data_IF_656084589782
#
_entry.id   IF_656084589782
#
_cell.length_a   1.000
_cell.length_b   1.000
_cell.length_c   1.000
_cell.angle_alpha   90.00
_cell.angle_beta   90.00
_cell.angle_gamma   90.00
#
_symmetry.space_group_name_H-M   'P 1'
#
loop_
_entity.id
_entity.type
_entity.pdbx_description
1 polymer ?
#
# COMPACT_ATOMS: atom_id res chain seq x y z
N UNK A 1 -13.51 28.16 -4.42
CA UNK A 1 -12.78 27.38 -3.71
C UNK A 1 -11.84 27.75 -2.27
N UNK A 2 -11.99 28.07 -2.01
CA UNK A 2 -10.84 28.48 -0.88
C UNK A 2 -10.11 26.90 -0.05
N UNK A 3 -8.69 27.42 -0.13
CA UNK A 3 -7.91 26.26 0.50
C UNK A 3 -8.47 26.27 1.82
N UNK A 4 -8.60 24.69 2.17
CA UNK A 4 -8.83 25.02 3.64
C UNK A 4 -7.51 24.76 4.77
N UNK A 5 -6.23 25.00 4.07
CA UNK A 5 -5.26 25.36 4.31
C UNK A 5 -4.48 26.59 4.98
N UNK A 6 -5.73 27.73 3.98
CA UNK A 6 -5.03 29.24 4.04
C UNK A 6 -6.01 30.22 5.81
N UNK A 7 -7.07 29.45 5.62
CA UNK A 7 -7.88 30.07 6.53
C UNK A 7 -7.36 30.12 8.66
N UNK A 8 -6.95 29.11 8.86
CA UNK A 8 -6.19 29.20 10.10
C UNK A 8 -4.88 29.92 10.28
N UNK A 9 -4.19 30.12 9.12
CA UNK A 9 -3.12 31.30 8.93
C UNK A 9 -3.97 32.65 9.05
N UNK A 10 -4.53 33.28 8.46
CA UNK A 10 -5.61 34.30 8.75
C UNK A 10 -5.36 34.85 9.51
N UNK A 11 -6.66 34.35 10.83
CA UNK A 11 -6.63 34.73 12.48
C UNK A 11 -6.20 34.91 13.34
N UNK A 12 -4.90 34.56 13.43
CA UNK A 12 -4.08 34.66 14.15
C UNK A 12 -2.92 35.91 13.98
N UNK A 13 -3.22 36.14 12.31
CA UNK A 13 -2.02 37.20 12.13
C UNK A 13 -3.10 38.65 11.91
N UNK A 14 -4.33 38.45 12.23
CA UNK A 14 -4.88 39.52 12.30
C UNK A 14 -4.63 40.23 14.28
N UNK A 15 -4.01 40.87 13.74
CA UNK A 15 -3.48 41.11 15.51
C UNK A 15 -5.12 42.21 15.98
N UNK A 16 -5.33 41.53 17.42
CA UNK A 16 -6.46 42.09 18.12
C UNK A 16 -6.71 43.52 18.11
N UNK A 17 -5.92 44.31 17.46
CA UNK A 17 -5.76 45.56 17.70
C UNK A 17 -6.61 45.97 16.21
N UNK A 18 -6.34 45.25 14.95
CA UNK A 18 -7.03 45.52 13.52
C UNK A 18 -8.66 45.00 14.35
N UNK A 19 -9.00 44.07 14.41
CA UNK A 19 -10.34 43.57 14.73
C UNK A 19 -10.78 45.11 15.97
N UNK A 20 -10.36 45.52 16.67
CA UNK A 20 -10.85 46.53 17.63
C UNK A 20 -10.92 47.62 16.80
N UNK A 21 -10.11 47.85 15.70
CA UNK A 21 -10.44 49.07 14.34
C UNK A 21 -11.91 48.87 14.08
N UNK A 22 -11.99 47.82 13.72
CA UNK A 22 -12.82 47.07 12.63
C UNK A 22 -14.59 47.51 13.22
N UNK A 23 -14.06 46.74 14.84
CA UNK A 23 -15.34 47.17 15.42
C UNK A 23 -15.59 48.30 15.73
N UNK A 24 -14.75 49.43 15.97
CA UNK A 24 -15.19 51.00 16.17
C UNK A 24 -15.42 51.42 14.84
N UNK A 25 -14.84 51.26 13.98
CA UNK A 25 -15.87 51.89 12.71
C UNK A 25 -16.85 51.67 12.56
N UNK A 26 -17.14 50.21 12.65
CA UNK A 26 -18.48 49.61 12.39
C UNK A 26 -19.80 50.49 13.28
N UNK A 27 -19.02 50.37 15.00
CA UNK A 27 -20.22 51.32 15.91
C UNK A 27 -20.56 52.13 15.64
N UNK A 28 -19.05 53.36 14.88
CA UNK A 28 -19.19 55.09 14.60
C UNK A 28 -19.89 55.19 13.32
N UNK A 29 -19.71 53.75 12.40
CA UNK A 29 -20.68 54.26 11.32
C UNK A 29 -22.20 53.93 11.31
N UNK A 30 -22.44 53.35 12.23
CA UNK A 30 -24.50 52.89 12.67
C UNK A 30 -25.07 54.05 12.87
N UNK A 31 -24.31 55.44 13.16
CA UNK A 31 -25.33 56.04 12.99
C UNK A 31 -24.94 57.65 11.77
N UNK A 32 -24.09 57.21 10.86
CA UNK A 32 -23.57 58.21 10.28
C UNK A 32 -24.30 57.84 8.95
N UNK A 33 -24.96 58.50 8.11
CA UNK A 33 -25.80 58.02 6.57
C UNK A 33 -24.92 58.40 5.36
N UNK A 34 -23.44 58.58 5.67
CA UNK A 34 -22.43 58.58 4.76
C UNK A 34 -21.06 57.78 5.28
N UNK A 35 -21.14 56.95 6.30
CA UNK A 35 -20.18 56.35 6.44
C UNK A 35 -19.35 55.36 5.41
N UNK A 36 -18.41 55.47 5.35
CA UNK A 36 -17.33 54.63 4.13
C UNK A 36 -17.70 52.99 4.68
N UNK A 37 -18.12 51.93 3.71
CA UNK A 37 -17.97 50.71 3.95
C UNK A 37 -16.97 50.10 4.36
N UNK A 38 -16.53 49.03 5.08
CA UNK A 38 -15.76 48.10 5.24
C UNK A 38 -15.23 47.40 4.14
N UNK A 39 -13.80 47.42 3.76
CA UNK A 39 -12.94 46.62 2.27
C UNK A 39 -13.79 45.54 2.68
N UNK A 40 -13.11 44.54 1.36
CA UNK A 40 -13.64 43.03 1.40
C UNK A 40 -12.84 42.02 2.52
N UNK A 41 -11.56 42.37 3.03
CA UNK A 41 -10.53 42.20 3.32
C UNK A 41 -11.12 42.30 5.24
N UNK A 42 -11.61 43.60 5.23
CA UNK A 42 -12.13 43.92 7.31
C UNK A 42 -13.79 43.60 6.98
N UNK A 43 -14.13 43.64 6.17
CA UNK A 43 -15.73 42.27 6.28
C UNK A 43 -15.54 41.06 6.70
N UNK A 44 -14.66 40.42 5.77
CA UNK A 44 -14.25 38.94 5.96
C UNK A 44 -13.82 38.42 7.66
N UNK A 45 -12.70 39.61 8.00
CA UNK A 45 -12.34 39.32 9.38
C UNK A 45 -13.43 39.70 10.06
N UNK A 46 -14.19 40.75 10.23
CA UNK A 46 -15.15 40.72 11.06
C UNK A 46 -16.34 40.12 10.71
N UNK A 47 -16.83 39.39 9.99
CA UNK A 47 -17.66 38.21 9.81
C UNK A 47 -16.85 36.81 10.73
N UNK A 48 -15.60 36.65 10.30
CA UNK A 48 -14.85 35.71 11.23
C UNK A 48 -15.11 35.78 12.80
N UNK A 49 -14.63 37.12 13.53
CA UNK A 49 -14.43 37.54 14.40
C UNK A 49 -15.86 37.61 15.51
N UNK A 50 -16.88 37.19 14.58
CA UNK A 50 -18.44 37.51 15.34
C UNK A 50 -18.84 36.07 15.51
N UNK A 51 -18.36 34.82 14.83
CA UNK A 51 -18.30 33.70 14.92
C UNK A 51 -17.46 33.07 16.47
N UNK A 52 -18.65 32.72 17.34
CA UNK A 52 -18.26 32.43 19.20
C UNK A 52 -17.22 31.43 18.83
N UNK A 53 -16.02 31.48 19.87
CA UNK A 53 -14.81 30.16 19.49
C UNK A 53 -14.63 30.19 18.29
N UNK A 54 -14.37 31.00 17.38
CA UNK A 54 -13.99 30.17 15.79
C UNK A 54 -12.72 29.59 16.14
N UNK A 55 -11.62 30.40 16.82
CA UNK A 55 -10.51 29.40 16.59
C UNK A 55 -10.47 28.13 17.27
N UNK A 56 -11.26 27.74 18.37
CA UNK A 56 -11.54 26.03 18.74
C UNK A 56 -12.45 25.57 17.60
N UNK A 57 -13.28 26.14 16.88
CA UNK A 57 -13.98 25.49 15.99
C UNK A 57 -13.16 25.25 14.87
N UNK A 58 -12.05 26.17 14.36
CA UNK A 58 -11.45 25.51 13.30
C UNK A 58 -9.73 24.39 13.62
N UNK A 59 -9.70 24.62 14.59
CA UNK A 59 -9.09 23.81 15.33
C UNK A 59 -9.38 22.19 14.80
N UNK A 60 -10.69 21.78 15.81
CA UNK A 60 -11.11 20.88 15.36
C UNK A 60 -11.51 20.45 14.36
N UNK A 61 -12.16 21.45 13.41
CA UNK A 61 -12.17 21.29 11.90
C UNK A 61 -11.18 20.44 11.07
N UNK A 62 -10.01 21.54 11.27
CA UNK A 62 -8.74 20.97 10.98
C UNK A 62 -8.12 19.96 11.36
N UNK A 63 -8.59 19.58 12.89
CA UNK A 63 -7.98 18.40 13.41
C UNK A 63 -8.59 17.03 12.72
N UNK A 64 -10.36 16.76 12.16
CA UNK A 64 -10.71 15.73 11.34
C UNK A 64 -10.30 15.41 10.20
N UNK A 65 -9.77 16.90 9.27
CA UNK A 65 -9.32 16.39 8.24
C UNK A 65 -8.26 15.95 8.39
N UNK A 66 -6.96 16.27 9.23
CA UNK A 66 -5.50 15.61 9.17
C UNK A 66 -5.97 14.13 10.19
N UNK A 67 -6.62 13.78 11.09
CA UNK A 67 -6.91 12.24 12.10
C UNK A 67 -7.26 11.73 10.59
N UNK A 68 -8.06 11.84 9.60
CA UNK A 68 -8.73 10.74 8.51
C UNK A 68 -7.14 10.76 7.60
N UNK A 69 -6.38 11.58 7.47
CA UNK A 69 -5.72 11.47 6.63
C UNK A 69 -4.26 10.56 6.74
N UNK A 70 -4.19 10.41 8.04
CA UNK A 70 -3.06 10.64 9.12
C UNK A 70 -3.37 8.26 9.32
N UNK A 71 -4.98 8.63 9.45
CA UNK A 71 -5.54 7.35 9.70
C UNK A 71 -5.55 5.95 8.18
N UNK A 72 -5.97 6.94 7.25
CA UNK A 72 -5.66 6.44 5.98
C UNK A 72 -4.11 5.82 5.75
N UNK A 73 -3.39 6.78 6.21
CA UNK A 73 -2.09 6.86 5.39
C UNK A 73 -1.22 5.39 6.28
N UNK A 74 -1.67 5.08 7.54
CA UNK A 74 -1.31 4.31 8.67
C UNK A 74 -1.88 2.98 7.78
N UNK A 75 -3.28 3.11 7.93
CA UNK A 75 -4.00 1.74 7.74
C UNK A 75 -3.35 1.29 6.07
N UNK A 76 -3.26 2.21 4.89
CA UNK A 76 -3.04 1.58 3.80
C UNK A 76 -1.23 0.81 4.19
N UNK A 77 -0.86 1.41 4.89
CA UNK A 77 0.90 1.24 5.14
C UNK A 77 0.72 -0.46 5.41
N UNK A 78 -0.26 -0.47 6.75
CA UNK A 78 -0.50 -1.73 7.44
C UNK A 78 -1.39 -3.13 7.15
N UNK A 79 -1.92 -2.94 5.88
CA UNK A 79 -2.88 -3.73 4.94
C UNK A 79 -1.87 -4.29 3.81
N UNK A 80 -0.30 -3.48 3.72
CA UNK A 80 0.58 -4.09 2.53
C UNK A 80 1.24 -4.84 3.35
N UNK A 81 1.74 -4.75 4.57
CA UNK A 81 1.92 -5.49 5.90
C UNK A 81 1.64 -6.69 5.95
N UNK A 82 0.59 -6.77 6.09
CA UNK A 82 -0.17 -8.15 6.46
C UNK A 82 -0.40 -8.62 5.23
N UNK A 83 -0.46 -7.81 3.66
CA UNK A 83 -1.33 -9.06 3.00
C UNK A 83 0.48 -9.18 2.10
N UNK A 84 1.76 -8.91 2.55
CA UNK A 84 2.83 -9.57 2.19
C UNK A 84 3.14 -10.50 2.81
N UNK A 85 2.78 -10.95 4.15
CA UNK A 85 2.99 -11.78 5.29
C UNK A 85 2.02 -12.49 5.29
N UNK A 86 0.72 -12.88 4.88
CA UNK A 86 -0.12 -13.51 4.32
C UNK A 86 0.09 -14.86 2.92
N UNK A 87 0.41 -13.13 2.05
CA UNK A 87 1.18 -13.89 0.60
C UNK A 87 2.46 -14.83 1.28
N UNK A 88 3.11 -14.97 1.59
CA UNK A 88 4.16 -15.31 1.68
C UNK A 88 3.73 -16.90 2.77
N UNK A 89 3.29 -16.13 3.61
CA UNK A 89 2.50 -18.06 4.45
C UNK A 89 1.78 -18.84 4.08
N UNK A 90 0.87 -18.15 3.10
CA UNK A 90 -0.40 -19.36 2.64
C UNK A 90 -0.67 -19.34 1.35
N UNK A 91 0.38 -18.70 0.57
CA UNK A 91 -0.01 -19.02 -1.27
C UNK A 91 0.37 -20.17 -1.14
N UNK A 92 -0.15 -20.98 -1.91
CA UNK A 92 0.09 -22.14 -2.98
C UNK A 92 1.57 -22.46 -3.88
N UNK A 93 1.48 -20.96 -4.66
CA UNK A 93 2.04 -20.63 -6.07
C UNK A 93 4.00 -20.16 -5.27
N UNK A 94 3.95 -19.56 -3.76
CA UNK A 94 5.15 -19.22 -3.36
C UNK A 94 5.41 -20.94 -2.54
N UNK A 95 4.59 -21.44 -2.10
CA UNK A 95 4.92 -22.74 -1.60
C UNK A 95 5.76 -23.87 -2.83
N UNK A 96 5.55 -23.73 -4.18
CA UNK A 96 5.55 -24.13 -5.25
C UNK A 96 6.64 -23.60 -5.95
N UNK A 97 7.15 -22.65 -5.84
CA UNK A 97 8.43 -22.16 -5.94
C UNK A 97 9.09 -22.42 -4.96
N UNK A 98 9.49 -22.44 -3.74
CA UNK A 98 10.25 -22.72 -2.76
C UNK A 98 10.26 -24.33 -2.56
N UNK A 99 9.38 -25.14 -3.39
CA UNK A 99 9.38 -26.63 -3.49
C UNK A 99 10.51 -26.76 -4.66
N UNK A 100 10.36 -26.04 -5.84
CA UNK A 100 11.18 -26.21 -6.90
C UNK A 100 12.37 -25.94 -6.50
N UNK A 101 12.72 -24.98 -5.45
CA UNK A 101 14.27 -24.57 -4.87
C UNK A 101 14.79 -26.19 -4.32
N UNK A 102 13.97 -26.21 -3.48
CA UNK A 102 14.42 -27.18 -2.71
C UNK A 102 14.73 -28.24 -3.97
N UNK A 103 13.96 -29.26 -4.24
CA UNK A 103 13.93 -30.57 -5.37
C UNK A 103 15.16 -29.96 -6.25
N UNK A 104 15.37 -28.98 -6.57
CA UNK A 104 16.95 -28.47 -8.06
C UNK A 104 17.86 -28.73 -7.00
N UNK A 105 17.66 -27.90 -5.43
CA UNK A 105 19.21 -27.69 -4.93
C UNK A 105 19.23 -29.25 -4.54
N UNK A 106 17.97 -30.12 -3.95
CA UNK A 106 18.81 -31.38 -3.35
C UNK A 106 19.46 -32.52 -4.70
N UNK A 107 18.76 -32.29 -6.14
CA UNK A 107 19.19 -33.29 -7.26
C UNK A 107 20.41 -32.34 -7.36
N UNK A 108 21.24 -31.02 -7.68
CA UNK A 108 22.66 -30.73 -7.69
C UNK A 108 23.29 -31.51 -6.77
N UNK A 109 23.27 -31.16 -5.67
CA UNK A 109 23.78 -31.49 -4.65
C UNK A 109 24.12 -33.02 -4.11
N UNK A 110 23.22 -33.71 -5.12
CA UNK A 110 23.51 -35.37 -5.01
C UNK A 110 24.43 -36.00 -4.33
N UNK A 111 24.56 -36.78 -3.41
CA UNK A 111 25.57 -37.07 -3.19
C UNK A 111 26.39 -36.76 -2.06
N UNK A 112 26.33 -35.27 -2.12
CA UNK A 112 26.27 -34.87 -0.44
C UNK A 112 25.35 -34.51 0.95
N UNK A 113 26.24 -35.67 2.04
CA UNK A 113 25.40 -36.43 2.94
C UNK A 113 24.53 -34.97 2.86
N UNK A 114 25.26 -33.75 3.49
CA UNK A 114 24.39 -32.39 4.27
C UNK A 114 24.11 -31.54 3.16
N UNK A 115 23.96 -31.45 1.82
CA UNK A 115 23.24 -30.83 0.70
C UNK A 115 22.13 -31.56 -0.34
N UNK A 116 22.49 -32.80 -0.21
CA UNK A 116 21.89 -33.49 -1.32
C UNK A 116 20.44 -34.47 -1.09
N UNK A 117 20.29 -33.83 0.65
CA UNK A 117 19.15 -34.62 1.13
C UNK A 117 18.14 -33.59 2.52
N UNK A 118 18.49 -32.34 1.47
CA UNK A 118 17.95 -31.18 2.68
C UNK A 118 16.36 -31.46 2.82
N UNK A 119 15.91 -31.04 4.07
CA UNK A 119 14.03 -31.11 3.95
C UNK A 119 14.12 -29.50 4.03
N UNK A 120 14.62 -28.41 3.98
CA UNK A 120 14.43 -26.96 3.60
C UNK A 120 15.59 -26.36 3.73
N UNK A 121 15.96 -25.27 3.58
CA UNK A 121 16.88 -24.64 3.17
C UNK A 121 16.81 -23.03 4.00
N UNK A 122 17.95 -22.05 4.34
CA UNK A 122 17.68 -20.99 4.73
C UNK A 122 17.15 -19.55 3.56
N UNK A 123 16.42 -18.99 3.72
CA UNK A 123 15.91 -17.85 2.90
C UNK A 123 16.70 -17.08 2.35
N UNK A 124 18.20 -16.80 2.66
CA UNK A 124 19.23 -16.15 2.37
C UNK A 124 19.67 -16.54 1.35
N UNK A 125 19.73 -17.96 0.51
CA UNK A 125 19.33 -18.37 -0.78
C UNK A 125 18.91 -18.09 -2.05
N UNK A 126 17.87 -17.29 -1.54
CA UNK A 126 17.33 -17.24 -2.37
C UNK A 126 17.96 -16.58 -3.90
N UNK A 127 18.37 -15.02 -2.87
CA UNK A 127 18.55 -14.54 -4.30
C UNK A 127 19.90 -14.49 -4.78
N UNK A 128 20.75 -15.52 -4.34
CA UNK A 128 21.75 -16.07 -4.84
C UNK A 128 21.61 -17.22 -5.82
N UNK A 129 20.56 -17.84 -6.32
CA UNK A 129 19.81 -18.53 -7.07
C UNK A 129 20.40 -17.64 -8.88
N UNK A 130 20.48 -16.46 -8.69
CA UNK A 130 21.09 -16.23 -10.08
C UNK A 130 22.39 -16.07 -10.26
N UNK A 131 23.06 -16.00 -8.98
CA UNK A 131 24.45 -16.01 -8.87
C UNK A 131 25.22 -18.26 -9.60
N UNK A 132 23.89 -18.85 -9.31
CA UNK A 132 24.61 -20.28 -9.36
C UNK A 132 24.28 -20.75 -11.29
N UNK A 133 25.37 -20.82 -12.26
CA UNK A 133 25.11 -20.60 -13.62
C UNK A 133 25.56 -22.39 -14.21
N UNK A 134 24.75 -22.29 -15.22
CA UNK A 134 25.38 -23.63 -16.36
C UNK A 134 26.73 -24.12 -16.35
N UNK A 135 26.90 -24.97 -16.85
CA UNK A 135 28.42 -25.10 -17.35
C UNK A 135 28.79 -23.84 -18.43
N UNK A 136 28.09 -23.84 -19.43
CA UNK A 136 28.43 -22.85 -20.61
C UNK A 136 27.49 -21.35 -20.29
N UNK A 137 27.89 -20.80 -18.96
CA UNK A 137 26.95 -19.60 -18.37
C UNK A 137 25.70 -18.90 -19.06
N UNK A 138 25.25 -19.62 -19.59
CA UNK A 138 23.95 -19.27 -20.52
C UNK A 138 23.06 -18.99 -19.86
N UNK A 139 22.67 -19.77 -18.68
CA UNK A 139 20.98 -19.87 -17.61
C UNK A 139 21.79 -19.86 -16.69
N UNK A 140 21.16 -18.95 -15.31
CA UNK A 140 21.07 -19.22 -13.74
C UNK A 140 19.90 -19.96 -13.68
N UNK A 141 20.41 -20.90 -12.05
CA UNK A 141 19.11 -22.02 -11.44
C UNK A 141 18.17 -20.90 -11.61
N UNK A 142 18.17 -19.51 -11.27
CA UNK A 142 17.05 -18.86 -11.12
C UNK A 142 16.58 -18.76 -12.42
N UNK A 143 17.17 -18.51 -13.67
CA UNK A 143 16.11 -18.51 -15.10
C UNK A 143 15.54 -19.75 -15.09
N UNK A 144 16.16 -20.89 -14.80
CA UNK A 144 15.69 -22.00 -15.43
C UNK A 144 14.63 -22.53 -14.39
N UNK A 145 14.66 -22.15 -13.22
CA UNK A 145 13.37 -22.34 -12.09
C UNK A 145 12.41 -21.84 -12.75
N UNK A 146 12.13 -20.29 -13.38
CA UNK A 146 11.30 -19.41 -13.98
C UNK A 146 10.49 -20.18 -15.16
N UNK A 147 11.49 -20.85 -16.14
CA UNK A 147 10.90 -21.30 -16.92
C UNK A 147 10.79 -23.18 -16.67
N UNK A 148 11.12 -23.56 -15.57
CA UNK A 148 10.40 -24.88 -15.21
C UNK A 148 8.97 -24.72 -14.63
N UNK A 149 8.94 -23.68 -13.57
CA UNK A 149 7.34 -23.06 -12.83
C UNK A 149 6.91 -22.60 -13.97
N UNK A 150 6.83 -21.95 -15.15
CA UNK A 150 5.75 -21.83 -16.45
C UNK A 150 5.46 -22.19 -17.21
N UNK A 151 6.56 -23.54 -17.29
CA UNK A 151 6.09 -24.82 -18.58
C UNK A 151 5.53 -26.13 -17.71
N UNK A 152 5.68 -26.22 -16.48
CA UNK A 152 4.66 -27.21 -15.89
C UNK A 152 3.93 -26.43 -14.82
N UNK A 153 3.80 -25.79 -13.95
CA UNK A 153 2.99 -25.07 -13.23
C UNK A 153 1.73 -24.04 -13.41
N UNK A 154 2.54 -23.65 -14.92
CA UNK A 154 1.44 -22.17 -15.08
C UNK A 154 0.33 -22.51 -16.36
N UNK A 155 -0.68 -22.84 -16.17
CA UNK A 155 -1.31 -23.58 -17.65
C UNK A 155 -1.70 -21.92 -18.69
N UNK A 156 -1.30 -21.05 -17.74
CA UNK A 156 -1.80 -19.68 -18.86
C UNK A 156 -0.50 -18.70 -18.99
N UNK A 157 1.09 -19.72 -19.23
CA UNK A 157 2.20 -18.87 -19.19
C UNK A 157 1.87 -18.52 -20.82
N UNK A 158 3.03 -17.48 -21.05
CA UNK A 158 2.74 -16.33 -22.26
C UNK A 158 1.05 -16.06 -22.84
N UNK A 159 -0.02 -15.97 -22.09
CA UNK A 159 -1.02 -15.45 -21.78
C UNK A 159 -1.35 -14.24 -20.92
N UNK A 160 -1.84 -13.51 -21.44
CA UNK A 160 -2.17 -12.01 -20.64
C UNK A 160 -2.90 -12.48 -19.21
N UNK A 161 -3.57 -13.94 -18.89
CA UNK A 161 -4.17 -14.55 -17.97
C UNK A 161 -3.16 -15.14 -17.32
N UNK A 162 -1.59 -14.69 -17.42
CA UNK A 162 -0.54 -15.25 -16.54
C UNK A 162 -0.44 -14.69 -15.54
N UNK A 163 -0.96 -15.13 -14.20
CA UNK A 163 -0.21 -14.69 -13.18
C UNK A 163 0.95 -14.52 -12.46
N UNK A 164 1.64 -13.56 -11.73
CA UNK A 164 3.06 -13.70 -11.08
C UNK A 164 2.91 -14.10 -9.43
N UNK A 165 3.70 -15.58 -9.57
CA UNK A 165 3.76 -16.16 -9.00
C UNK A 165 3.76 -15.91 -7.01
N UNK A 166 4.76 -15.13 -7.12
CA UNK A 166 5.13 -14.49 -5.67
C UNK A 166 4.38 -13.12 -5.35
N UNK A 167 4.54 -12.35 -3.89
CA UNK A 167 4.49 -11.34 -4.18
C UNK A 167 4.92 -10.00 -5.06
N UNK A 168 4.30 -9.05 -4.67
CA UNK A 168 5.26 -7.65 -5.70
C UNK A 168 6.09 -7.67 -5.63
N UNK A 169 7.42 -7.12 -6.12
CA UNK A 169 8.50 -6.26 -5.59
C UNK A 169 8.38 -5.13 -5.14
N UNK A 170 7.21 -4.47 -5.52
CA UNK A 170 7.07 -2.98 -4.72
C UNK A 170 6.76 -3.16 -3.23
N UNK A 171 5.38 -3.84 -3.20
CA UNK A 171 4.84 -4.10 -1.93
C UNK A 171 5.89 -4.78 -1.01
N UNK A 172 6.90 -5.86 -1.19
CA UNK A 172 8.05 -6.01 -0.31
C UNK A 172 8.85 -5.22 -0.39
N UNK A 173 9.19 -4.27 -1.36
CA UNK A 173 10.27 -3.04 -1.13
C UNK A 173 9.70 -2.59 -0.15
N UNK A 174 8.28 -1.61 -0.15
CA UNK A 174 7.73 -1.21 0.69
C UNK A 174 7.66 -1.42 2.18
N UNK A 175 7.55 -2.85 2.54
CA UNK A 175 7.31 -3.64 3.84
C UNK A 175 9.12 -3.56 4.50
N UNK A 176 9.40 -3.74 3.01
CA UNK A 176 11.31 -3.82 3.81
C UNK A 176 11.64 -2.43 4.74
N UNK A 177 11.33 -0.90 4.31
CA UNK A 177 11.21 0.06 4.25
C UNK A 177 10.28 0.44 6.16
N UNK A 178 9.26 -0.05 6.10
CA UNK A 178 8.82 -0.21 7.55
C UNK A 178 8.70 -0.39 8.69
N UNK A 179 8.89 0.20 10.29
CA UNK A 179 9.07 -0.41 11.36
C UNK A 179 7.76 -0.10 12.54
N UNK A 180 7.68 -1.54 12.97
CA UNK A 180 6.85 -1.49 14.05
C UNK A 180 6.78 -0.22 15.31
N UNK A 181 7.77 0.27 15.28
CA UNK A 181 7.90 1.40 16.71
C UNK A 181 7.63 2.81 15.74
N UNK A 182 7.49 2.87 14.75
CA UNK A 182 7.09 3.98 13.87
C UNK A 182 6.08 4.26 13.68
N UNK A 183 4.85 2.94 13.59
CA UNK A 183 3.38 3.16 13.59
C UNK A 183 3.45 2.90 15.21
N UNK A 184 3.56 2.63 15.88
CA UNK A 184 3.58 2.62 17.37
C UNK A 184 3.55 4.06 18.18
N UNK A 185 4.56 4.69 17.37
CA UNK A 185 4.51 6.51 17.67
C UNK A 185 3.39 7.11 16.99
N UNK A 186 3.18 6.79 15.83
CA UNK A 186 2.33 7.64 14.88
C UNK A 186 0.58 7.22 15.55
N UNK A 187 0.57 6.06 16.26
CA UNK A 187 -1.06 5.96 17.06
C UNK A 187 -1.07 6.44 18.36
N UNK A 188 0.26 6.23 19.01
CA UNK A 188 0.47 7.04 20.14
C UNK A 188 0.02 8.62 20.02
N UNK A 189 0.60 9.55 19.30
CA UNK A 189 0.46 10.33 18.94
C UNK A 189 -1.16 11.17 18.75
N UNK A 190 -1.28 9.99 17.32
CA UNK A 190 -2.98 10.52 17.09
C UNK A 190 -3.81 10.27 17.98
N UNK A 191 -3.48 9.24 19.29
CA UNK A 191 -4.66 9.14 20.16
C UNK A 191 -4.01 10.19 20.99
N UNK A 192 -3.60 10.93 21.77
CA UNK A 192 -2.84 12.08 22.46
C UNK A 192 -3.62 12.71 21.79
N UNK A 193 -3.50 13.37 19.81
CA UNK A 193 -4.38 14.56 19.34
C UNK A 193 -5.87 14.69 19.19
N UNK A 194 -6.06 13.64 19.09
CA UNK A 194 -7.90 13.20 19.39
C UNK A 194 -8.07 13.06 20.70
N UNK A 195 -7.45 13.43 21.84
CA UNK A 195 -8.01 13.71 22.91
C UNK A 195 -7.36 15.27 23.61
N UNK A 196 -6.93 15.94 23.16
CA UNK A 196 -6.74 17.14 22.53
C UNK A 196 -7.57 18.00 21.68
N UNK A 197 -8.27 17.08 21.37
CA UNK A 197 -9.42 17.55 20.01
C UNK A 197 -10.57 17.87 21.04
N UNK A 198 -11.35 16.22 21.78
CA UNK A 198 -12.00 16.30 23.03
C UNK A 198 -12.02 17.31 23.32
N UNK A 199 -10.67 17.31 24.42
CA UNK A 199 -11.39 18.54 25.01
C UNK A 199 -11.35 19.57 24.58
N UNK A 200 -11.31 20.42 23.92
CA UNK A 200 -11.46 21.39 23.15
C UNK A 200 -12.61 21.85 22.15
N UNK A 201 -13.55 20.41 21.59
CA UNK A 201 -14.96 20.35 21.68
C UNK A 201 -15.64 20.29 22.80
N UNK A 202 -15.38 20.10 23.75
CA UNK A 202 -16.18 20.46 25.07
C UNK A 202 -16.01 21.72 25.70
N UNK A 203 -14.48 22.06 25.71
CA UNK A 203 -14.44 23.71 25.75
C UNK A 203 -15.49 24.42 24.92
N UNK A 204 -15.70 24.51 23.63
CA UNK A 204 -16.23 25.44 22.73
C UNK A 204 -17.63 25.17 22.81
N UNK A 205 -18.34 23.82 23.21
CA UNK A 205 -19.80 23.29 23.58
C UNK A 205 -20.37 24.40 24.46
N UNK A 206 -19.62 24.32 26.17
CA UNK A 206 -19.24 24.74 27.20
C UNK A 206 -20.07 26.62 27.12
N UNK A 207 -18.88 27.17 26.28
CA UNK A 207 -18.99 28.65 26.02
C UNK A 207 -19.78 29.22 24.69
N UNK A 208 -20.70 28.36 24.51
CA UNK A 208 -21.16 28.63 23.31
C UNK A 208 -22.65 28.91 23.78
N UNK A 209 -23.89 29.84 23.47
CA UNK A 209 -25.30 30.02 23.32
C UNK A 209 -25.97 28.67 22.50
N UNK A 210 -27.09 28.50 22.95
CA UNK A 210 -28.11 27.32 21.93
C UNK A 210 -28.07 27.95 20.67
N UNK A 211 -28.07 28.79 20.51
CA UNK A 211 -28.83 29.07 18.64
C UNK A 211 -26.51 29.30 18.05
N UNK A 212 -25.61 29.24 18.57
CA UNK A 212 -24.59 29.02 17.65
C UNK A 212 -23.93 27.64 18.11
N UNK A 213 -24.46 26.61 19.06
CA UNK A 213 -23.89 25.01 19.20
C UNK A 213 -23.93 24.44 18.10
N UNK A 214 -24.75 24.34 16.95
CA UNK A 214 -25.28 23.34 16.13
C UNK A 214 -25.02 24.36 14.73
N UNK A 215 -24.33 23.44 13.69
CA UNK A 215 -24.06 21.98 13.33
C UNK A 215 -23.48 21.41 14.26
N UNK A 216 -22.21 22.22 15.15
CA UNK A 216 -20.67 21.87 15.28
C UNK A 216 -20.79 20.70 16.42
N UNK A 217 -21.51 20.87 17.67
CA UNK A 217 -21.56 19.86 18.43
C UNK A 217 -21.92 18.31 18.27
N UNK A 218 -23.10 18.21 16.96
CA UNK A 218 -22.95 17.09 16.69
C UNK A 218 -22.04 16.41 15.76
N UNK A 219 -22.34 17.33 15.11
CA UNK A 219 -21.00 16.74 14.06
C UNK A 219 -19.42 16.34 14.43
N UNK A 220 -19.11 17.21 15.37
CA UNK A 220 -17.95 16.48 16.44
C UNK A 220 -18.04 15.80 17.22
N UNK A 221 -19.20 15.61 18.12
CA UNK A 221 -19.56 14.40 18.76
C UNK A 221 -19.19 12.59 18.05
N UNK A 222 -20.26 12.75 16.58
CA UNK A 222 -20.27 11.72 15.71
C UNK A 222 -18.95 11.38 15.25
N UNK A 223 -18.03 12.58 14.94
CA UNK A 223 -16.28 12.45 14.44
C UNK A 223 -15.59 11.65 15.57
N UNK A 224 -15.76 12.07 16.89
CA UNK A 224 -14.95 11.70 18.07
C UNK A 224 -15.12 10.34 18.02
N UNK A 225 -17.05 10.12 18.13
CA UNK A 225 -17.26 9.07 18.35
C UNK A 225 -16.64 7.80 17.65
N UNK A 226 -16.90 7.82 16.38
CA UNK A 226 -16.29 7.40 15.14
C UNK A 226 -14.43 7.04 15.03
N UNK A 227 -13.63 8.39 15.51
CA UNK A 227 -12.67 8.36 15.43
C UNK A 227 -11.68 7.65 16.76
N UNK A 228 -12.23 7.69 17.86
CA UNK A 228 -12.14 6.80 18.84
C UNK A 228 -12.06 5.11 18.40
N UNK A 229 -13.05 4.71 17.94
CA UNK A 229 -13.43 2.86 17.54
C UNK A 229 -12.56 2.99 16.60
N UNK A 230 -12.37 3.74 15.47
CA UNK A 230 -11.52 3.42 14.14
C UNK A 230 -9.99 3.58 14.57
N UNK A 231 -9.29 4.10 15.68
CA UNK A 231 -8.61 4.17 16.30
C UNK A 231 -7.61 3.07 17.14
N UNK A 232 -8.85 2.73 17.65
CA UNK A 232 -8.79 1.40 18.61
C UNK A 232 -8.52 0.14 18.04
N UNK A 233 -9.39 0.19 16.58
CA UNK A 233 -9.50 -1.37 15.37
C UNK A 233 -7.51 -1.17 14.94
N UNK A 234 -7.49 -0.07 14.71
CA UNK A 234 -6.64 0.12 13.77
C UNK A 234 -5.09 -0.58 14.74
N UNK A 235 -5.36 0.23 16.27
CA UNK A 235 -4.23 -0.35 16.86
C UNK A 235 -4.01 -1.80 17.20
N UNK A 236 -5.60 -2.78 17.03
CA UNK A 236 -5.55 -3.78 17.75
C UNK A 236 -4.86 -4.27 16.25
N UNK A 237 -5.46 -4.11 15.03
CA UNK A 237 -5.08 -4.17 13.92
C UNK A 237 -3.33 -4.52 13.55
N UNK A 238 -2.57 -3.48 14.21
CA UNK A 238 -1.15 -3.51 14.20
C UNK A 238 -0.46 -4.38 14.78
N UNK A 239 -1.25 -4.67 16.65
CA UNK A 239 -0.88 -6.15 17.08
C UNK A 239 -1.17 -6.94 16.79
N UNK A 240 -1.90 -7.30 16.28
CA UNK A 240 -2.12 -8.75 15.45
C UNK A 240 -1.61 -8.94 14.15
N UNK A 241 -0.78 -7.93 13.19
CA UNK A 241 0.29 -7.57 12.06
C UNK A 241 1.46 -7.63 12.85
N UNK A 242 2.12 -7.43 13.70
CA UNK A 242 3.52 -7.36 14.63
C UNK A 242 3.26 -9.02 14.48
N UNK A 243 2.50 -9.63 15.32
CA UNK A 243 2.51 -11.44 15.78
C UNK A 243 2.24 -11.55 14.42
N UNK A 244 1.90 -11.92 13.34
CA UNK A 244 1.92 -12.16 11.87
C UNK A 244 2.82 -12.44 11.88
N UNK A 245 3.92 -11.49 12.18
CA UNK A 245 5.23 -11.22 10.89
C UNK A 245 6.24 -11.92 12.06
N UNK A 246 5.75 -11.40 13.32
CA UNK A 246 7.08 -12.65 14.08
C UNK A 246 6.76 -14.17 13.91
N UNK A 247 5.33 -14.49 14.07
CA UNK A 247 5.21 -15.98 13.09
C UNK A 247 5.51 -16.53 11.91
N UNK A 248 5.50 -15.61 11.22
CA UNK A 248 6.30 -16.17 9.57
C UNK A 248 7.60 -15.94 9.54
N UNK A 249 8.47 -14.83 11.03
CA UNK A 249 9.83 -15.19 10.54
C UNK A 249 10.03 -16.36 11.17
N UNK A 250 9.46 -16.92 12.19
CA UNK A 250 9.86 -18.16 12.51
C UNK A 250 9.41 -19.38 11.76
N UNK A 251 8.24 -18.93 10.94
CA UNK A 251 7.91 -20.08 10.03
C UNK A 251 9.51 -20.23 8.93
N UNK A 252 10.13 -19.01 8.91
CA UNK A 252 10.99 -19.41 7.82
C UNK A 252 12.44 -19.10 8.73
N UNK A 253 12.47 -19.50 9.69
CA UNK A 253 13.35 -20.01 10.05
C UNK A 253 14.59 -18.56 10.23
N UNK A 254 14.39 -17.47 10.06
CA UNK A 254 14.83 -16.42 9.86
C UNK A 254 15.31 -15.54 11.73
N UNK A 255 16.57 -15.32 11.73
CA UNK A 255 17.16 -14.97 12.83
C UNK A 255 17.15 -13.45 12.91
N UNK A 256 17.26 -12.72 13.80
CA UNK A 256 17.19 -11.14 14.24
C UNK A 256 18.76 -11.02 14.24
N UNK A 257 19.33 -9.97 13.99
CA UNK A 257 20.68 -9.41 13.62
C UNK A 257 21.25 -9.31 14.83
N UNK A 258 22.37 -9.29 14.88
CA UNK A 258 23.13 -9.10 16.20
C UNK A 258 22.62 -7.68 16.71
N UNK A 259 22.11 -7.43 17.61
CA UNK A 259 21.62 -5.86 18.67
C UNK A 259 20.38 -6.13 18.18
N UNK A 260 19.68 -6.67 17.74
CA UNK A 260 18.13 -6.91 17.48
C UNK A 260 17.34 -7.66 18.55
N UNK A 261 16.49 -7.44 18.64
CA UNK A 261 15.62 -8.29 19.95
C UNK A 261 14.48 -9.15 18.80
N UNK A 262 14.14 -8.74 18.04
CA UNK A 262 13.00 -8.86 17.20
C UNK A 262 13.76 -9.23 15.70
N UNK A 263 12.67 -9.82 14.89
CA UNK A 263 13.48 -10.18 13.39
C UNK A 263 13.14 -8.70 12.90
N UNK A 264 13.67 -7.44 12.00
CA UNK A 264 12.90 -6.19 11.31
C UNK A 264 12.67 -6.44 10.19
N UNK A 265 11.22 -5.88 9.48
CA UNK A 265 10.76 -6.04 8.62
C UNK A 265 11.48 -6.24 7.23
N UNK A 266 12.68 -4.91 7.54
CA UNK A 266 13.80 -5.16 6.53
C UNK A 266 15.04 -6.48 6.54
N UNK A 267 15.26 -6.88 7.75
CA UNK A 267 16.04 -8.22 7.90
C UNK A 267 15.31 -9.51 6.56
N UNK A 268 13.70 -9.06 6.81
CA UNK A 268 12.98 -10.27 6.24
C UNK A 268 12.63 -10.12 5.10
N UNK A 269 12.04 -9.03 4.31
CA UNK A 269 11.44 -8.36 3.04
C UNK A 269 12.42 -8.15 1.87
N UNK A 270 14.03 -7.66 2.85
CA UNK A 270 14.78 -7.37 1.84
C UNK A 270 14.89 -8.59 0.94
N UNK A 271 15.45 -9.90 1.41
CA UNK A 271 15.76 -10.91 1.18
C UNK A 271 14.52 -11.11 -0.11
N UNK A 272 13.23 -11.54 0.35
CA UNK A 272 12.06 -11.58 -0.31
C UNK A 272 12.04 -10.61 -1.65
N UNK A 273 12.39 -9.29 -1.34
CA UNK A 273 12.52 -8.03 -2.45
C UNK A 273 13.21 -8.39 -3.37
N UNK A 274 14.47 -8.74 -3.23
CA UNK A 274 15.79 -9.12 -3.95
C UNK A 274 15.24 -10.10 -5.37
N UNK A 275 15.26 -11.87 -4.50
CA UNK A 275 14.72 -12.68 -4.90
C UNK A 275 13.57 -12.15 -6.10
N UNK A 276 12.27 -12.06 -5.30
CA UNK A 276 11.23 -11.44 -6.72
C UNK A 276 11.47 -10.39 -7.62
N UNK A 277 12.13 -9.70 -7.43
CA UNK A 277 12.91 -8.56 -8.17
C UNK A 277 13.45 -9.43 -9.44
N UNK A 278 14.54 -9.95 -8.95
CA UNK A 278 15.33 -10.87 -10.05
C UNK A 278 14.34 -12.11 -10.98
N UNK A 279 13.50 -12.69 -10.02
CA UNK A 279 12.47 -13.71 -10.58
C UNK A 279 11.58 -13.18 -11.21
N UNK A 280 10.78 -11.89 -11.28
CA UNK A 280 9.89 -11.21 -11.86
C UNK A 280 10.69 -10.76 -13.45
N UNK A 281 11.65 -10.67 -13.06
CA UNK A 281 12.44 -9.99 -14.59
C UNK A 281 12.38 -11.45 -15.33
N UNK A 282 13.27 -12.45 -14.69
CA UNK A 282 13.07 -13.43 -15.66
C UNK A 282 11.67 -14.04 -16.34
N UNK A 283 10.67 -14.07 -15.14
CA UNK A 283 9.20 -14.50 -15.86
C UNK A 283 8.73 -13.56 -16.72
N UNK A 284 8.99 -12.39 -16.80
CA UNK A 284 8.83 -11.64 -18.13
C UNK A 284 9.11 -11.85 -18.73
N UNK A 285 10.53 -12.27 -19.34
CA UNK A 285 11.39 -12.38 -20.11
C UNK A 285 11.04 -13.92 -20.97
N UNK A 286 10.70 -15.05 -19.64
CA UNK A 286 10.34 -16.51 -20.27
C UNK A 286 8.88 -16.20 -20.95
N UNK A 287 7.84 -15.44 -20.16
CA UNK A 287 6.51 -15.62 -20.94
C UNK A 287 6.60 -14.52 -22.02
N UNK A 288 7.45 -14.20 -22.36
CA UNK A 288 7.78 -13.40 -23.93
C UNK A 288 7.88 -14.48 -25.25
N UNK A 289 9.03 -15.43 -24.39
CA UNK A 289 9.80 -16.34 -25.24
C UNK A 289 8.29 -17.46 -25.46
N UNK A 290 7.69 -17.68 -24.49
CA UNK A 290 6.58 -18.71 -24.70
C UNK A 290 5.83 -18.19 -25.33
N UNK A 291 5.07 -16.67 -24.97
CA UNK A 291 4.10 -16.66 -26.25
C UNK A 291 4.53 -16.51 -27.64
N UNK A 292 5.85 -16.33 -27.78
CA UNK A 292 6.16 -15.95 -29.61
C UNK A 292 6.16 -17.39 -29.79
N UNK A 293 7.21 -18.78 -28.86
CA UNK A 293 6.20 -20.44 -29.21
C UNK A 293 5.29 -20.58 -29.73
N UNK A 294 4.32 -20.30 -29.25
CA UNK A 294 3.09 -20.70 -29.06
C UNK A 294 2.02 -19.48 -30.40
N UNK A 295 2.61 -18.58 -30.80
CA UNK A 295 2.00 -17.49 -32.06
C UNK A 295 2.71 -18.72 -33.05
N UNK A 296 3.68 -18.97 -32.95
CA UNK A 296 4.50 -19.69 -34.16
C UNK A 296 3.82 -20.94 -34.50
N UNK A 297 3.74 -21.59 -33.57
CA UNK A 297 2.44 -23.13 -33.23
C UNK A 297 1.44 -22.72 -33.96
N UNK A 298 0.63 -21.66 -33.50
CA UNK A 298 -0.91 -21.24 -34.08
C UNK A 298 -0.45 -21.26 -35.98
N UNK A 299 0.43 -20.17 -36.01
CA UNK A 299 0.90 -19.45 -37.40
C UNK A 299 0.96 -20.80 -38.50
N UNK A 300 1.80 -22.11 -37.60
CA UNK A 300 2.28 -23.09 -37.95
C UNK A 300 0.80 -23.76 -38.51
N UNK A 301 0.17 -24.35 -37.60
CA UNK A 301 -1.26 -24.98 -37.52
C UNK A 301 -2.37 -24.75 -38.67
N UNK A 302 -2.42 -23.03 -38.96
CA UNK A 302 -3.10 -22.07 -39.72
C UNK A 302 -2.28 -22.60 -41.17
N UNK A 303 -1.33 -22.28 -41.40
CA UNK A 303 -0.65 -23.14 -42.39
C UNK A 303 -1.22 -24.42 -42.93
N UNK A 304 -0.59 -25.01 -42.24
CA UNK A 304 -1.13 -26.71 -42.75
C UNK A 304 -2.63 -26.97 -42.62
N UNK A 305 -3.27 -26.28 -42.09
CA UNK A 305 -4.84 -26.20 -42.38
C UNK A 305 -5.12 -25.99 -43.74
N UNK A 306 -4.69 -25.02 -43.67
CA UNK A 306 -5.16 -24.18 -45.15
C UNK A 306 -4.54 -25.31 -46.44
N UNK A 307 -3.23 -25.97 -46.40
CA UNK A 307 -2.68 -26.75 -47.27
C UNK A 307 -3.72 -27.70 -47.47
N UNK A 308 -3.91 -28.79 -46.47
CA UNK A 308 -5.08 -29.68 -46.28
C UNK A 308 -6.38 -29.30 -47.17
N UNK A 309 -6.98 -28.22 -47.00
CA UNK A 309 -8.01 -27.85 -47.30
C UNK A 309 -8.05 -27.69 -48.46
N UNK A 310 -6.90 -26.91 -49.10
CA UNK A 310 -7.03 -26.64 -50.71
C UNK A 310 -6.67 -28.34 -51.58
N UNK A 311 -5.88 -29.30 -50.92
CA UNK A 311 -5.86 -30.52 -51.50
C UNK A 311 -7.06 -31.42 -51.91
N UNK A 312 -8.27 -30.54 -50.46
CA UNK A 312 -9.76 -31.30 -50.66
C UNK A 312 -10.63 -31.33 -52.00
N UNK A 313 -10.22 -30.04 -52.58
CA UNK A 313 -10.92 -29.59 -53.41
C UNK A 313 -10.94 -30.26 -55.00
N UNK A 314 -11.42 -31.20 -55.39
CA UNK A 314 -11.56 -31.52 -56.70
C UNK A 314 -12.67 -31.35 -57.09
N UNK A 315 -13.12 -30.70 -58.34
CA UNK A 315 -14.27 -30.67 -59.06
C UNK A 315 -14.57 -31.83 -59.35
N UNK A 316 -15.69 -32.88 -59.14
CA UNK A 316 -16.53 -33.69 -60.15
C UNK A 316 -16.58 -33.07 -61.26
N UNK A 317 -16.00 -33.85 -62.51
CA UNK A 317 -16.39 -33.20 -63.68
C UNK A 317 -17.63 -34.40 -63.72
N UNK A 318 -18.63 -33.00 -64.02
CA UNK A 318 -19.78 -33.27 -64.90
C UNK A 318 -19.90 -34.18 -66.30
N UNK A 319 -19.46 -35.33 -66.12
CA UNK A 319 -19.42 -36.17 -67.33
C UNK A 319 -21.02 -36.12 -67.97
N UNK A 320 -21.70 -35.17 -68.56
CA UNK A 320 -22.73 -34.88 -69.33
C UNK A 320 -23.08 -34.67 -70.54
N UNK A 321 -22.98 -36.24 -71.30
CA UNK A 321 -23.59 -36.69 -72.63
C UNK A 321 -22.51 -36.60 -74.08
#
# INVERSE_FOLDING_TARGET
MWNTKSVPILLPRAQQEELDKIEKHIKSSKDKENAKPLDKPEQFLYQLSVIPNFSGRVFCILFQSSFTECMSSITRKLDILQRVCKALQDSETVKQVLGLVLAFGNFMNGGNRTRGQADGFTVDILPKLKDVKSSDSVKSLLSYLVAYYLRHFDEDAGRETCVYPLPEPHDLFQASQMKFEDFQKDLTRLRKDLRACTSEVEKVCKVSDEDNLQPFKNKMEDFLTQAKSELETLESQLSSTHKLFLELTVFFSVKAKAGEKEVSPNTFFCIWHEFSSDFKDQWKKENKIILKERLKAAEECFRQAKEKASYSVKPKHASGI
#
